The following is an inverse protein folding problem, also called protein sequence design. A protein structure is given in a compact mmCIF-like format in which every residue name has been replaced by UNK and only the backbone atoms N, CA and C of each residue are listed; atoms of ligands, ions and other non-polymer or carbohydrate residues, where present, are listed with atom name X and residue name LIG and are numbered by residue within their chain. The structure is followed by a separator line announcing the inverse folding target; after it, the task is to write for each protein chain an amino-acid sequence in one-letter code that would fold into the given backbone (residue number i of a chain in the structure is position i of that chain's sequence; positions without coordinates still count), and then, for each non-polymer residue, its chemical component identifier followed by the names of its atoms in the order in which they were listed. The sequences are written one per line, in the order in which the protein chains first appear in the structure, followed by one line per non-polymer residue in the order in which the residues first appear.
data_IF_950564422323
#
_entry.id   IF_950564422323
#
_cell.length_a   1.000
_cell.length_b   1.000
_cell.length_c   1.000
_cell.angle_alpha   90.00
_cell.angle_beta   90.00
_cell.angle_gamma   90.00
#
_symmetry.space_group_name_H-M   'P 1'
#
loop_
_entity.id
_entity.type
_entity.pdbx_description
1 polymer ?
#
# COMPACT_ATOMS: atom_id res chain seq x y z
N UNK A 1 19.90 -2.14 5.04
CA UNK A 1 20.30 -1.15 3.36
C UNK A 1 20.16 -0.06 4.19
N UNK A 2 20.41 1.52 4.52
CA UNK A 2 19.88 2.52 4.42
C UNK A 2 20.48 3.36 3.49
N UNK A 3 19.51 4.02 2.13
CA UNK A 3 19.61 5.14 1.61
C UNK A 3 19.14 6.43 2.37
N UNK A 4 19.56 6.82 2.82
CA UNK A 4 18.83 8.53 3.21
C UNK A 4 18.93 9.26 1.41
N UNK A 5 17.66 9.56 0.67
CA UNK A 5 17.65 10.80 -0.42
C UNK A 5 16.97 11.60 -0.06
N UNK A 6 17.16 12.88 0.02
CA UNK A 6 16.85 14.18 0.60
C UNK A 6 15.88 14.62 -0.19
N UNK A 7 14.37 13.96 -0.48
CA UNK A 7 13.60 14.47 -1.84
C UNK A 7 12.63 14.84 -0.79
N UNK A 8 12.50 16.15 -0.63
CA UNK A 8 11.44 16.96 -0.44
C UNK A 8 10.49 17.31 -1.79
N UNK A 9 9.17 16.52 -1.77
CA UNK A 9 8.13 17.48 -2.25
C UNK A 9 7.05 16.59 -1.68
N UNK A 10 6.10 17.45 -1.17
CA UNK A 10 4.30 17.21 -1.55
C UNK A 10 3.62 16.59 -0.53
N UNK A 11 3.14 17.48 0.35
CA UNK A 11 1.82 17.84 1.06
C UNK A 11 1.56 17.13 2.11
N UNK A 12 1.83 17.50 3.54
CA UNK A 12 1.39 16.94 4.40
C UNK A 12 -0.16 16.84 5.16
N UNK A 13 -0.70 16.58 4.23
CA UNK A 13 -2.19 16.60 5.01
C UNK A 13 -2.06 15.57 6.19
N UNK A 14 -3.04 16.00 6.99
CA UNK A 14 -3.04 15.34 8.53
C UNK A 14 -3.22 14.28 8.66
N UNK A 15 -1.93 14.08 9.59
CA UNK A 15 -1.76 12.18 9.75
C UNK A 15 -2.97 11.95 10.85
N UNK A 16 -4.18 11.45 9.96
CA UNK A 16 -5.19 10.09 10.20
C UNK A 16 -5.05 9.02 9.66
N UNK A 17 -4.71 9.04 8.27
CA UNK A 17 -4.71 7.98 7.44
C UNK A 17 -3.18 7.21 7.20
N UNK A 18 -3.02 5.79 8.00
CA UNK A 18 -1.63 5.23 7.71
C UNK A 18 -0.24 5.63 7.71
N UNK A 19 0.02 5.46 8.39
CA UNK A 19 1.57 6.05 8.59
C UNK A 19 2.77 5.02 8.10
N UNK A 20 2.24 4.90 6.21
CA UNK A 20 3.18 4.24 5.92
C UNK A 20 4.72 4.98 5.01
N UNK A 21 5.54 5.10 4.91
CA UNK A 21 6.97 5.85 4.34
C UNK A 21 6.52 5.69 2.66
N UNK A 22 7.55 6.18 2.15
CA UNK A 22 7.51 6.41 0.76
C UNK A 22 8.05 4.92 0.36
N UNK A 23 9.16 4.43 1.02
CA UNK A 23 9.94 3.35 0.83
C UNK A 23 9.07 2.07 1.45
N UNK A 24 8.09 2.54 2.21
CA UNK A 24 6.90 1.08 2.54
C UNK A 24 6.10 1.13 1.58
N UNK A 25 5.76 2.32 1.08
CA UNK A 25 4.63 2.41 0.02
C UNK A 25 5.31 1.28 -1.57
N UNK A 26 6.60 1.82 -1.99
CA UNK A 26 7.11 1.80 -2.73
C UNK A 26 7.49 0.35 -3.55
N UNK A 27 8.02 -0.72 -1.93
CA UNK A 27 8.09 -1.89 -1.66
C UNK A 27 6.97 -3.11 -1.62
N UNK A 28 5.57 -2.37 -1.21
CA UNK A 28 4.59 -2.96 -1.28
C UNK A 28 4.03 -2.84 -2.71
N UNK A 29 4.28 -1.71 -3.48
CA UNK A 29 3.95 -1.39 -4.81
C UNK A 29 4.75 -2.66 -6.26
N UNK A 30 5.98 -2.54 -5.71
CA UNK A 30 6.81 -3.74 -6.28
C UNK A 30 6.45 -5.47 -6.02
N UNK A 31 6.20 -5.68 -4.94
CA UNK A 31 5.54 -7.07 -4.36
C UNK A 31 4.64 -7.17 -5.10
N UNK A 32 3.92 -6.34 -5.44
CA UNK A 32 2.14 -6.36 -5.53
C UNK A 32 1.77 -6.41 -6.81
N UNK A 33 2.87 -5.50 -8.04
CA UNK A 33 3.38 -6.18 -9.34
C UNK A 33 3.90 -7.17 -10.01
N UNK A 34 5.08 -8.16 -9.10
CA UNK A 34 5.62 -9.24 -9.02
C UNK A 34 4.26 -10.01 -8.99
N UNK A 35 3.54 -9.85 -7.55
CA UNK A 35 2.63 -11.10 -7.91
C UNK A 35 1.72 -11.17 -8.74
N UNK A 36 1.16 -10.14 -9.30
CA UNK A 36 -0.05 -10.14 -10.22
C UNK A 36 0.93 -10.80 -11.66
N UNK A 37 1.98 -10.49 -11.52
CA UNK A 37 2.49 -10.77 -12.95
C UNK A 37 2.39 -12.65 -12.72
N UNK A 38 2.54 -13.14 -11.27
CA UNK A 38 2.62 -14.51 -11.62
C UNK A 38 0.86 -14.91 -11.28
N UNK A 39 0.15 -14.12 -10.79
CA UNK A 39 -1.16 -14.38 -10.53
C UNK A 39 -2.14 -13.50 -11.32
N UNK A 40 -2.45 -13.94 -12.57
CA UNK A 40 -2.94 -12.25 -13.37
C UNK A 40 -4.29 -11.98 -12.40
N UNK A 41 -4.72 -13.25 -11.79
CA UNK A 41 -6.29 -12.49 -11.99
C UNK A 41 -6.64 -12.68 -10.40
N UNK A 42 -5.94 -12.71 -9.65
CA UNK A 42 -5.70 -12.03 -8.01
C UNK A 42 -6.28 -11.28 -8.32
N UNK A 43 -7.07 -11.11 -7.07
CA UNK A 43 -7.71 -9.80 -6.46
C UNK A 43 -6.79 -8.99 -5.15
N UNK A 44 -6.85 -8.00 -5.18
CA UNK A 44 -5.74 -7.11 -3.79
C UNK A 44 -6.88 -6.11 -2.95
N UNK A 45 -7.17 -7.08 -1.84
CA UNK A 45 -7.80 -6.71 -0.92
C UNK A 45 -7.49 -6.22 0.74
N UNK A 46 -8.12 -5.46 1.19
CA UNK A 46 -7.62 -5.91 2.79
C UNK A 46 -8.34 -6.76 3.47
N UNK A 47 -7.34 -6.97 4.79
CA UNK A 47 -7.83 -7.86 5.65
C UNK A 47 -9.25 -7.59 5.86
N UNK A 48 -9.63 -6.31 6.51
CA UNK A 48 -10.75 -5.57 6.57
C UNK A 48 -11.40 -5.93 5.83
N UNK A 49 -11.49 -6.13 4.45
CA UNK A 49 -12.59 -6.70 3.58
C UNK A 49 -13.28 -8.39 3.50
N UNK A 50 -12.11 -8.76 3.92
CA UNK A 50 -12.25 -9.94 4.42
C UNK A 50 -12.83 -10.79 5.81
N UNK A 51 -12.48 -9.75 6.43
CA UNK A 51 -12.99 -9.59 8.02
C UNK A 51 -13.23 -8.32 8.74
N UNK A 52 -14.49 -8.09 8.79
CA UNK A 52 -14.90 -6.59 9.06
C UNK A 52 -14.44 -6.29 10.17
N UNK A 53 -14.72 -6.93 11.63
CA UNK A 53 -14.20 -6.90 12.86
C UNK A 53 -12.57 -6.63 12.51
N UNK A 54 -11.88 -6.83 11.89
CA UNK A 54 -10.46 -6.02 12.21
C UNK A 54 -10.39 -4.87 11.49
N UNK A 55 -9.82 -3.78 11.72
CA UNK A 55 -9.34 -2.54 10.83
C UNK A 55 -8.20 -2.41 10.14
N UNK A 56 -7.10 -3.47 10.38
CA UNK A 56 -6.55 -3.73 8.91
C UNK A 56 -6.72 -4.45 7.79
N UNK A 57 -6.37 -3.42 6.83
CA UNK A 57 -5.06 -2.61 6.70
C UNK A 57 -5.73 -0.69 6.94
N UNK A 58 -4.69 -0.07 7.63
CA UNK A 58 -5.59 1.04 8.40
C UNK A 58 -5.89 2.07 6.89
N UNK A 59 -5.94 1.68 5.82
CA UNK A 59 -5.91 2.30 4.55
C UNK A 59 -6.89 1.22 3.58
N UNK A 60 -7.53 2.15 2.54
CA UNK A 60 -8.37 1.12 1.55
C UNK A 60 -7.74 0.57 0.64
N UNK A 61 -7.15 -0.87 0.86
CA UNK A 61 -6.13 -1.12 -0.34
C UNK A 61 -7.17 -1.62 -1.82
N UNK A 62 -8.15 -2.05 -1.43
CA UNK A 62 -8.89 -2.50 -2.92
C UNK A 62 -8.77 -1.03 -3.69
N UNK A 63 -8.88 0.07 -2.82
CA UNK A 63 -9.15 1.75 -3.42
C UNK A 63 -7.45 1.93 -4.36
N UNK A 64 -6.66 1.92 -3.24
CA UNK A 64 -5.08 2.19 -3.81
C UNK A 64 -4.72 1.38 -4.84
N UNK A 65 -5.11 0.24 -4.66
CA UNK A 65 -4.64 -0.51 -5.80
C UNK A 65 -5.12 -1.27 -6.91
N UNK A 66 -6.17 -0.49 -7.35
CA UNK A 66 -7.21 -0.53 -7.85
C UNK A 66 -6.44 -0.41 -9.74
N UNK A 67 -6.73 -1.37 -10.54
CA UNK A 67 -6.08 -1.65 -11.63
C UNK A 67 -4.24 -1.97 -11.59
N UNK A 68 -3.97 -2.69 -10.82
CA UNK A 68 -2.87 -3.34 -11.02
C UNK A 68 -3.46 -4.82 -11.06
#
# INVERSE_FOLDING_TARGET
IFVRSEDRDFNYEPIFDCLRTLEQKASLLALLRELKRVFPHALIVGHHDLNPQKDCPCFDAEKEYRGL
#
